data_IF_656149854380
#
_entry.id   IF_656149854380
#
_cell.length_a   1.000
_cell.length_b   1.000
_cell.length_c   1.000
_cell.angle_alpha   90.00
_cell.angle_beta   90.00
_cell.angle_gamma   90.00
#
_symmetry.space_group_name_H-M   'P 1'
#
loop_
_entity.id
_entity.type
_entity.pdbx_description
1 polymer ?
#
# COMPACT_ATOMS: atom_id res chain seq x y z
N UNK A 1 28.39 5.05 94.83
CA UNK A 1 27.41 4.77 94.49
C UNK A 1 26.74 5.76 93.34
N UNK A 2 27.22 7.18 93.40
CA UNK A 2 26.25 7.66 92.38
C UNK A 2 26.79 8.47 91.33
N UNK A 3 28.76 7.94 91.41
CA UNK A 3 29.85 8.20 89.51
C UNK A 3 29.19 7.30 88.56
N UNK A 4 28.44 6.36 89.21
CA UNK A 4 28.78 5.35 87.92
C UNK A 4 27.29 5.21 86.96
N UNK A 5 26.36 5.68 88.06
CA UNK A 5 25.16 5.77 87.22
C UNK A 5 25.07 6.35 86.00
N UNK A 6 25.76 7.54 86.39
CA UNK A 6 25.61 8.97 85.33
C UNK A 6 26.63 8.81 83.86
N UNK A 7 27.78 7.66 84.39
CA UNK A 7 28.50 7.17 83.26
C UNK A 7 27.70 6.35 82.67
N UNK A 8 26.64 5.36 83.10
CA UNK A 8 26.15 4.40 82.12
C UNK A 8 24.72 5.45 81.20
N UNK A 9 24.29 6.38 82.23
CA UNK A 9 22.99 7.17 81.62
C UNK A 9 24.06 7.92 80.22
N UNK A 10 25.14 8.48 79.94
CA UNK A 10 25.62 8.86 78.75
C UNK A 10 25.96 8.23 78.36
N UNK A 11 26.51 6.95 78.08
CA UNK A 11 26.78 6.20 77.64
C UNK A 11 25.20 5.38 76.80
N UNK A 12 24.36 5.34 77.22
CA UNK A 12 23.07 4.77 76.99
C UNK A 12 22.37 6.16 76.06
N UNK A 13 22.56 7.36 76.88
CA UNK A 13 22.67 8.55 75.72
C UNK A 13 23.53 8.53 74.42
N UNK A 14 24.10 8.05 74.36
CA UNK A 14 25.30 8.07 73.39
C UNK A 14 24.85 7.46 72.24
N UNK A 15 24.16 5.63 72.88
CA UNK A 15 24.19 4.67 71.76
C UNK A 15 22.55 5.26 70.88
N UNK A 16 21.57 5.92 71.86
CA UNK A 16 20.45 6.87 71.48
C UNK A 16 20.73 7.17 70.08
N UNK A 17 21.75 8.22 70.45
CA UNK A 17 22.01 8.88 69.37
C UNK A 17 22.64 8.78 68.21
N UNK A 18 23.66 7.70 68.05
CA UNK A 18 23.76 7.07 67.23
C UNK A 18 23.19 6.12 66.92
N UNK A 19 21.70 5.54 67.06
CA UNK A 19 20.93 5.25 66.65
C UNK A 19 19.90 5.74 66.13
N UNK A 20 19.55 6.92 66.14
CA UNK A 20 18.71 7.90 65.84
C UNK A 20 19.56 8.75 64.27
N UNK A 21 20.98 9.02 64.59
CA UNK A 21 22.10 9.22 63.54
C UNK A 21 21.90 7.90 62.50
N UNK A 22 22.06 6.78 62.73
CA UNK A 22 21.71 6.00 61.87
C UNK A 22 20.73 5.66 60.74
N UNK A 23 19.28 5.73 62.01
CA UNK A 23 18.31 5.63 61.61
C UNK A 23 17.91 6.78 60.57
N UNK A 24 17.96 8.15 60.82
CA UNK A 24 17.95 9.17 59.65
C UNK A 24 18.83 9.26 58.75
N UNK A 25 20.19 8.23 58.85
CA UNK A 25 20.91 8.52 57.41
C UNK A 25 20.16 7.02 56.53
N UNK A 26 19.73 6.08 57.19
CA UNK A 26 19.07 4.93 56.51
C UNK A 26 18.01 5.75 56.06
N UNK A 27 17.00 6.22 56.26
CA UNK A 27 15.63 6.61 56.05
C UNK A 27 16.42 7.86 54.55
N UNK A 28 17.07 9.08 55.09
CA UNK A 28 18.06 9.68 53.72
C UNK A 28 18.13 8.52 52.68
N UNK A 29 19.01 7.96 52.64
CA UNK A 29 19.74 7.05 51.76
C UNK A 29 18.20 6.06 51.07
N UNK A 30 17.40 5.58 52.04
CA UNK A 30 15.86 5.30 51.26
C UNK A 30 15.07 6.12 50.69
N UNK A 31 15.24 7.30 50.67
CA UNK A 31 13.97 8.32 50.17
C UNK A 31 15.25 9.07 48.99
N UNK A 32 16.64 9.18 49.09
CA UNK A 32 17.30 9.54 47.68
C UNK A 32 17.17 8.01 46.97
N UNK A 33 16.86 6.68 46.82
CA UNK A 33 16.92 5.90 45.87
C UNK A 33 15.97 5.80 45.21
N UNK A 34 14.57 6.80 45.74
CA UNK A 34 13.33 6.67 45.40
C UNK A 34 13.30 7.92 44.29
N UNK A 35 14.09 9.17 44.20
CA UNK A 35 14.20 10.68 43.91
C UNK A 35 14.84 9.99 42.09
N UNK A 36 15.70 9.13 41.60
CA UNK A 36 15.81 8.42 40.36
C UNK A 36 14.74 8.19 39.90
N UNK A 37 13.48 7.12 40.25
CA UNK A 37 12.72 6.84 39.17
C UNK A 37 12.02 7.36 39.46
N UNK A 38 11.05 7.44 38.20
CA UNK A 38 9.88 8.59 37.60
C UNK A 38 8.99 7.37 37.40
N UNK A 39 7.64 7.55 37.87
CA UNK A 39 6.91 7.48 37.26
C UNK A 39 5.56 8.00 36.87
N UNK A 40 4.63 7.18 35.56
CA UNK A 40 3.65 7.83 35.17
C UNK A 40 2.34 6.93 34.61
N UNK A 41 1.31 7.16 35.16
CA UNK A 41 0.00 6.69 34.87
C UNK A 41 -0.24 6.65 33.05
N UNK A 42 -0.85 5.11 33.11
CA UNK A 42 -0.86 5.09 31.32
C UNK A 42 -2.00 3.94 31.07
N UNK A 43 -1.85 3.50 30.06
CA UNK A 43 -2.37 2.17 29.36
C UNK A 43 -2.15 1.96 28.50
N UNK A 44 -2.07 0.79 28.29
CA UNK A 44 -1.60 -0.59 27.12
C UNK A 44 -2.62 -0.46 26.01
N UNK A 45 -1.99 0.19 25.04
CA UNK A 45 -3.10 0.19 23.38
C UNK A 45 -1.87 -0.91 22.14
N UNK A 46 -2.74 -0.86 21.54
CA UNK A 46 -1.95 -1.75 20.37
C UNK A 46 -2.59 -0.98 19.20
N UNK A 47 -1.55 -1.13 17.95
CA UNK A 47 -2.31 -0.11 16.42
C UNK A 47 -3.84 -1.03 16.01
N UNK A 48 -4.46 -0.60 16.21
CA UNK A 48 -5.85 -0.62 15.53
C UNK A 48 -5.64 -0.59 13.72
N UNK A 49 -6.36 -1.40 12.91
CA UNK A 49 -6.52 -1.27 11.71
C UNK A 49 -7.71 -1.78 11.41
N UNK A 50 -8.58 -1.11 10.70
CA UNK A 50 -10.08 -0.91 10.07
C UNK A 50 -10.14 -1.42 8.79
N UNK A 51 -10.40 -2.71 8.68
CA UNK A 51 -10.73 -3.30 7.72
C UNK A 51 -11.96 -2.76 7.06
N UNK A 52 -11.80 -2.15 6.03
CA UNK A 52 -13.22 -1.78 4.75
C UNK A 52 -13.09 -2.01 3.39
N UNK A 53 -14.40 -1.94 3.02
CA UNK A 53 -14.18 -2.54 1.22
C UNK A 53 -13.80 -1.39 0.47
N UNK A 54 -12.86 -1.52 -0.82
CA UNK A 54 -12.55 -0.25 -1.76
C UNK A 54 -13.64 0.26 -2.21
N UNK A 55 -14.48 -0.66 -2.25
CA UNK A 55 -15.88 -0.48 -3.51
C UNK A 55 -17.07 -0.64 -2.76
N UNK A 56 -17.94 0.39 -2.53
CA UNK A 56 -19.14 -0.08 -2.14
C UNK A 56 -20.25 -1.21 -2.22
N UNK A 57 -20.85 -1.78 -1.41
CA UNK A 57 -21.53 -2.82 -1.72
C UNK A 57 -21.95 -3.88 -0.49
N UNK A 58 -23.21 -4.81 -0.42
CA UNK A 58 -23.53 -5.49 0.41
C UNK A 58 -22.43 -6.07 1.09
N UNK A 59 -22.54 -6.44 2.33
CA UNK A 59 -21.71 -8.00 2.76
C UNK A 59 -22.72 -9.19 2.92
N UNK A 60 -21.72 -9.89 2.00
CA UNK A 60 -22.68 -11.23 1.88
C UNK A 60 -22.53 -12.13 3.36
N UNK A 61 -21.16 -12.53 3.83
CA UNK A 61 -21.21 -12.50 4.80
C UNK A 61 -19.57 -12.59 5.59
N UNK A 62 -19.81 -13.03 6.81
CA UNK A 62 -18.56 -12.72 7.77
C UNK A 62 -17.85 -14.20 8.27
N UNK A 63 -16.76 -14.59 8.11
CA UNK A 63 -15.92 -15.21 8.44
C UNK A 63 -15.49 -15.31 9.68
N UNK A 64 -15.30 -14.22 10.43
CA UNK A 64 -14.84 -14.40 11.84
C UNK A 64 -15.75 -13.69 13.13
N UNK A 65 -15.44 -14.27 14.07
CA UNK A 65 -16.48 -13.26 15.53
C UNK A 65 -15.36 -12.57 16.41
N UNK A 66 -15.96 -11.54 17.10
CA UNK A 66 -14.86 -10.77 18.08
C UNK A 66 -14.09 -11.84 18.94
N UNK A 67 -13.09 -11.75 19.32
CA UNK A 67 -11.93 -12.13 19.96
C UNK A 67 -11.01 -13.34 19.03
N UNK A 68 -11.69 -13.70 17.77
CA UNK A 68 -10.91 -14.40 16.97
C UNK A 68 -9.04 -13.86 16.26
N UNK A 69 -8.17 -14.95 16.23
CA UNK A 69 -6.87 -14.22 15.63
C UNK A 69 -7.24 -14.61 14.33
N UNK A 70 -6.32 -13.64 13.45
CA UNK A 70 -6.40 -13.89 12.21
C UNK A 70 -5.00 -13.63 11.50
N UNK A 71 -4.23 -14.17 10.47
CA UNK A 71 -3.35 -14.06 9.72
C UNK A 71 -3.28 -13.42 8.54
N UNK A 72 -2.27 -12.65 8.79
CA UNK A 72 -2.05 -11.91 7.23
C UNK A 72 -2.00 -13.05 5.97
N UNK A 73 -3.46 -11.86 5.22
CA UNK A 73 -4.15 -12.01 3.75
C UNK A 73 -4.84 -13.17 4.27
N UNK A 74 -5.16 -13.55 5.31
CA UNK A 74 -6.86 -14.48 5.50
C UNK A 74 -7.91 -13.56 5.66
N UNK A 75 -8.68 -14.19 4.59
CA UNK A 75 -10.49 -13.15 4.22
C UNK A 75 -11.22 -14.00 5.65
N UNK A 76 -11.35 -12.47 5.87
CA UNK A 76 -12.34 -12.26 6.98
C UNK A 76 -13.77 -11.62 6.74
N UNK A 77 -14.53 -11.19 5.54
CA UNK A 77 -15.65 -11.38 5.22
C UNK A 77 -15.57 -11.43 3.23
N UNK A 78 -16.60 -11.30 2.51
CA UNK A 78 -17.01 -11.45 1.41
C UNK A 78 -18.36 -10.49 1.45
N UNK A 79 -17.97 -9.34 0.06
CA UNK A 79 -18.88 -8.51 -0.43
C UNK A 79 -19.34 -9.36 -1.24
N UNK A 80 -20.66 -8.99 -1.47
CA UNK A 80 -21.51 -9.23 -2.57
C UNK A 80 -21.02 -8.98 -4.02
N UNK A 81 -20.99 -10.03 -5.06
CA UNK A 81 -19.82 -10.18 -6.32
C UNK A 81 -20.78 -9.73 -7.00
N UNK A 82 -22.19 -9.94 -7.43
CA UNK A 82 -23.61 -10.04 -7.90
C UNK A 82 -23.63 -9.15 -9.20
N UNK A 83 -22.97 -7.88 -8.59
CA UNK A 83 -23.20 -7.19 -9.54
C UNK A 83 -22.26 -6.92 -10.63
N UNK A 84 -20.64 -7.06 -10.24
CA UNK A 84 -19.49 -7.02 -10.38
C UNK A 84 -19.32 -8.27 -11.54
N UNK A 85 -20.03 -9.53 -11.08
CA UNK A 85 -19.99 -10.79 -12.03
C UNK A 85 -20.62 -9.99 -13.37
N UNK A 86 -22.05 -9.60 -12.95
CA UNK A 86 -22.60 -8.96 -14.33
C UNK A 86 -22.10 -8.01 -14.90
N UNK A 87 -21.11 -6.96 -14.52
CA UNK A 87 -20.37 -6.14 -15.30
C UNK A 87 -18.99 -6.70 -16.26
N UNK A 88 -18.92 -8.17 -15.29
CA UNK A 88 -17.43 -8.55 -16.30
C UNK A 88 -18.25 -9.39 -17.58
N UNK A 89 -19.22 -9.93 -17.05
CA UNK A 89 -19.41 -10.36 -18.69
C UNK A 89 -19.89 -9.39 -20.05
N UNK A 90 -20.74 -8.15 -19.35
CA UNK A 90 -20.58 -7.23 -20.44
C UNK A 90 -19.28 -6.93 -21.33
N UNK A 91 -18.37 -6.40 -19.73
CA UNK A 91 -16.89 -6.46 -20.74
C UNK A 91 -16.48 -7.06 -21.32
N UNK A 92 -16.85 -8.74 -20.76
CA UNK A 92 -16.22 -9.71 -21.70
C UNK A 92 -17.06 -9.76 -23.03
N UNK A 93 -18.18 -9.05 -23.24
CA UNK A 93 -19.10 -9.72 -24.47
C UNK A 93 -18.30 -8.05 -25.11
N UNK A 94 -17.83 -7.07 -24.72
CA UNK A 94 -17.30 -5.76 -25.26
C UNK A 94 -16.11 -6.26 -25.87
N UNK A 95 -15.44 -6.61 -25.02
CA UNK A 95 -13.84 -7.30 -25.88
C UNK A 95 -14.08 -8.40 -26.75
N UNK A 96 -15.01 -9.14 -26.68
CA UNK A 96 -15.51 -10.23 -27.85
C UNK A 96 -15.34 -9.38 -29.05
N UNK A 97 -16.39 -8.61 -28.95
CA UNK A 97 -16.58 -7.68 -29.96
C UNK A 97 -15.66 -7.10 -30.67
N UNK A 98 -14.84 -6.61 -30.16
CA UNK A 98 -13.60 -5.82 -30.29
C UNK A 98 -13.00 -6.29 -31.46
N UNK A 99 -12.37 -7.69 -30.45
CA UNK A 99 -12.06 -8.63 -31.57
C UNK A 99 -12.30 -9.77 -32.62
N UNK A 100 -13.39 -9.21 -32.90
CA UNK A 100 -13.99 -9.82 -34.19
C UNK A 100 -13.77 -8.35 -34.98
N UNK A 101 -13.71 -6.97 -34.81
CA UNK A 101 -13.89 -5.93 -35.37
C UNK A 101 -12.14 -5.72 -36.02
N UNK A 102 -11.26 -6.18 -35.34
CA UNK A 102 -9.66 -6.65 -35.44
C UNK A 102 -10.16 -7.94 -37.02
N UNK A 103 -10.58 -8.94 -36.71
CA UNK A 103 -10.57 -9.73 -37.94
C UNK A 103 -11.33 -9.68 -38.76
N UNK A 104 -12.18 -8.45 -38.85
CA UNK A 104 -13.16 -8.19 -40.14
C UNK A 104 -11.83 -7.00 -40.51
N UNK A 105 -11.31 -6.19 -39.98
CA UNK A 105 -10.08 -5.17 -40.74
C UNK A 105 -9.04 -5.94 -41.33
N UNK A 106 -9.08 -7.17 -40.49
CA UNK A 106 -7.61 -8.41 -41.10
C UNK A 106 -7.94 -8.32 -42.56
N UNK A 107 -9.57 -8.87 -42.44
CA UNK A 107 -9.73 -9.53 -44.02
C UNK A 107 -10.27 -8.27 -45.08
N UNK A 108 -10.45 -6.79 -44.20
CA UNK A 108 -10.34 -5.82 -45.63
C UNK A 108 -8.67 -5.02 -45.92
N UNK A 109 -7.88 -5.44 -45.01
CA UNK A 109 -6.88 -5.16 -45.76
C UNK A 109 -6.13 -6.25 -46.25
N UNK A 110 -6.53 -7.55 -46.46
CA UNK A 110 -6.13 -8.92 -47.51
C UNK A 110 -6.87 -8.87 -48.08
N UNK A 111 -8.00 -8.31 -48.67
CA UNK A 111 -8.80 -8.21 -49.85
C UNK A 111 -7.93 -6.66 -50.66
N UNK A 112 -7.50 -5.18 -49.82
CA UNK A 112 -6.66 -4.20 -50.39
C UNK A 112 -5.13 -4.46 -51.14
N UNK A 113 -4.39 -6.05 -50.09
CA UNK A 113 -3.21 -6.41 -51.33
C UNK A 113 -3.97 -6.90 -52.37
N UNK A 114 -4.93 -7.65 -52.29
CA UNK A 114 -5.57 -8.60 -53.84
C UNK A 114 -5.56 -7.52 -54.43
N UNK A 115 -6.59 -6.25 -54.19
CA UNK A 115 -6.83 -4.95 -55.16
C UNK A 115 -5.40 -4.75 -56.11
N UNK A 116 -4.32 -4.00 -54.98
CA UNK A 116 -3.19 -3.93 -55.07
C UNK A 116 -2.50 -4.86 -56.47
N UNK A 117 -2.38 -6.07 -55.73
CA UNK A 117 -1.73 -7.03 -56.69
C UNK A 117 -2.43 -7.10 -58.34
N UNK A 118 -3.87 -6.96 -58.06
CA UNK A 118 -4.29 -6.95 -59.96
C UNK A 118 -4.55 -6.04 -60.27
N UNK A 119 -3.81 -4.94 -59.84
CA UNK A 119 -3.59 -3.30 -60.12
C UNK A 119 -2.18 -3.58 -61.52
N UNK A 120 -1.20 -4.18 -60.03
CA UNK A 120 0.20 -4.33 -60.64
C UNK A 120 0.39 -5.16 -62.09
N UNK A 121 -0.65 -6.37 -62.02
CA UNK A 121 -0.55 -7.35 -63.04
C UNK A 121 -1.24 -6.23 -64.59
N UNK A 122 -2.14 -5.68 -64.09
CA UNK A 122 -2.63 -4.76 -65.05
C UNK A 122 -1.53 -3.82 -65.50
N UNK A 123 -0.41 -3.22 -65.13
CA UNK A 123 0.44 -1.94 -64.96
C UNK A 123 1.30 -3.71 -65.81
N UNK A 124 2.22 -4.28 -65.63
CA UNK A 124 2.91 -5.09 -66.57
C UNK A 124 2.36 -5.43 -67.63
N UNK A 125 1.17 -5.45 -68.39
CA UNK A 125 0.32 -5.82 -69.06
C UNK A 125 0.32 -4.12 -70.29
N UNK A 126 0.25 -2.90 -69.54
CA UNK A 126 1.14 -1.55 -70.36
C UNK A 126 2.07 -1.52 -70.34
N UNK A 127 2.77 -1.99 -69.67
CA UNK A 127 4.34 -1.93 -69.81
C UNK A 127 4.96 -2.71 -71.00
N UNK A 128 4.35 -4.00 -71.69
CA UNK A 128 4.29 -4.70 -72.62
C UNK A 128 3.94 -3.83 -73.87
N UNK A 129 2.67 -3.68 -73.29
CA UNK A 129 2.05 -2.48 -74.23
C UNK A 129 2.65 -1.24 -75.22
N UNK A 130 3.33 -0.89 -74.31
CA UNK A 130 3.97 0.18 -74.39
C UNK A 130 5.48 -0.26 -75.26
N UNK A 131 6.39 -1.35 -75.05
CA UNK A 131 7.54 -1.86 -75.37
C UNK A 131 7.00 -2.11 -76.58
N UNK A 132 6.24 -2.79 -76.85
CA UNK A 132 5.34 -3.36 -78.69
C UNK A 132 5.56 -2.01 -79.65
N UNK A 133 4.55 -0.67 -78.57
CA UNK A 133 4.80 0.37 -79.55
C UNK A 133 5.57 1.17 -79.94
N UNK A 134 6.42 1.22 -79.07
CA UNK A 134 8.03 1.82 -78.97
C UNK A 134 8.96 0.97 -80.06
N UNK A 135 8.51 -0.34 -80.28
CA UNK A 135 9.77 -1.08 -80.97
C UNK A 135 9.14 -0.58 -83.12
N UNK A 136 8.02 -0.03 -82.56
CA UNK A 136 6.77 -0.51 -83.81
C UNK A 136 7.36 1.11 -84.33
N UNK A 137 7.37 1.88 -83.43
CA UNK A 137 7.24 3.76 -83.89
C UNK A 137 8.55 3.88 -84.28
N UNK A 138 9.85 2.98 -83.62
CA UNK A 138 11.14 3.21 -83.64
C UNK A 138 11.54 2.27 -85.50
N UNK A 139 10.69 1.23 -85.62
CA UNK A 139 10.95 0.43 -86.82
C UNK A 139 10.17 1.70 -88.12
N UNK A 140 8.87 2.25 -88.16
CA UNK A 140 7.77 3.25 -88.90
C UNK A 140 9.22 4.37 -88.93
N UNK A 141 9.76 4.51 -88.48
CA UNK A 141 10.40 5.96 -88.23
C UNK A 141 11.28 6.06 -89.24
N UNK A 142 12.49 4.64 -88.78
CA UNK A 142 13.57 4.22 -89.91
C UNK A 142 13.04 3.99 -91.50
N UNK A 143 12.32 3.22 -91.72
CA UNK A 143 11.32 3.29 -92.55
C UNK A 143 10.60 4.14 -93.66
N UNK A 144 10.70 4.97 -92.94
CA UNK A 144 10.14 6.64 -93.59
C UNK A 144 11.48 7.61 -94.45
N UNK A 145 12.75 7.42 -93.30
CA UNK A 145 13.78 7.70 -93.73
C UNK A 145 14.31 7.03 -94.79
N UNK A 146 14.41 5.40 -95.03
CA UNK A 146 14.59 4.90 -95.84
C UNK A 146 13.63 5.04 -97.49
N UNK A 147 12.57 5.88 -96.73
CA UNK A 147 11.81 5.90 -98.48
C UNK A 147 10.78 4.57 -98.67
N UNK A 148 10.44 3.22 -97.85
CA UNK A 148 10.13 2.28 -97.80
C UNK A 148 8.43 2.43 -96.65
N UNK A 149 8.11 3.66 -96.12
CA UNK A 149 6.68 3.66 -95.54
C UNK A 149 6.40 4.91 -95.55
N UNK A 150 5.15 5.51 -95.56
CA UNK A 150 4.27 6.50 -95.28
C UNK A 150 4.32 7.64 -94.09
N UNK A 151 4.53 8.77 -93.89
CA UNK A 151 4.72 9.57 -92.89
C UNK A 151 3.63 9.29 -92.12
N UNK A 152 2.38 9.52 -92.89
CA UNK A 152 0.73 9.39 -92.08
C UNK A 152 1.69 7.39 -91.28
N UNK A 153 1.98 6.49 -91.99
CA UNK A 153 2.10 5.33 -90.70
C UNK A 153 3.01 5.94 -89.54
N UNK A 154 4.13 6.74 -89.32
CA UNK A 154 4.97 7.13 -88.58
C UNK A 154 3.99 7.75 -87.54
N UNK A 155 3.52 8.79 -88.16
CA UNK A 155 2.77 9.28 -87.27
C UNK A 155 1.82 8.96 -86.62
N UNK A 156 0.79 8.05 -87.22
CA UNK A 156 -0.32 6.91 -86.32
C UNK A 156 0.35 6.18 -85.07
N UNK A 157 1.78 5.37 -85.60
CA UNK A 157 2.19 4.81 -84.45
C UNK A 157 3.27 5.74 -83.44
N UNK A 158 3.71 7.04 -83.57
CA UNK A 158 3.66 8.02 -82.87
C UNK A 158 2.44 8.36 -81.98
N UNK A 159 1.05 8.62 -82.29
CA UNK A 159 0.23 9.35 -81.70
C UNK A 159 -0.11 7.34 -80.89
N UNK A 160 -0.24 6.34 -81.21
CA UNK A 160 -0.08 4.55 -80.63
C UNK A 160 0.63 5.11 -79.68
N UNK A 161 1.78 5.28 -79.43
CA UNK A 161 3.03 5.41 -78.45
C UNK A 161 2.43 6.04 -77.37
N UNK A 162 2.58 7.13 -78.35
CA UNK A 162 1.77 8.16 -76.50
C UNK A 162 0.84 7.87 -75.71
N UNK A 163 -0.54 7.12 -76.50
CA UNK A 163 -1.55 6.65 -76.21
C UNK A 163 -0.86 5.50 -75.02
N UNK A 164 0.12 4.41 -75.36
CA UNK A 164 0.00 3.51 -74.60
C UNK A 164 1.24 4.35 -73.22
N UNK A 165 2.06 5.49 -73.28
CA UNK A 165 2.20 6.01 -72.27
C UNK A 165 1.63 6.75 -71.07
N UNK A 166 0.60 7.07 -72.15
CA UNK A 166 -0.55 7.96 -70.89
C UNK A 166 -1.21 6.42 -70.30
N UNK A 167 -1.44 5.30 -71.23
CA UNK A 167 -2.29 4.62 -70.45
C UNK A 167 -1.05 3.73 -69.15
N UNK A 168 -0.16 3.38 -69.71
CA UNK A 168 0.92 3.04 -68.58
C UNK A 168 1.20 4.39 -66.83
N UNK A 169 1.21 5.51 -67.49
CA UNK A 169 1.33 6.11 -66.47
C UNK A 169 -0.26 6.51 -65.44
N UNK A 170 -1.55 5.91 -66.29
CA UNK A 170 -2.54 5.66 -65.40
C UNK A 170 -2.61 4.87 -64.47
N UNK A 171 -2.13 3.30 -65.06
CA UNK A 171 -2.07 2.06 -64.39
C UNK A 171 -1.03 2.48 -63.08
N UNK A 172 0.17 3.12 -63.05
CA UNK A 172 1.06 3.35 -62.10
C UNK A 172 0.31 4.12 -60.77
N UNK A 173 -0.39 5.35 -61.41
CA UNK A 173 -1.29 6.35 -60.58
C UNK A 173 -2.75 5.24 -59.70
N UNK A 174 -3.47 4.06 -60.36
CA UNK A 174 -3.95 3.33 -59.91
C UNK A 174 -2.92 2.29 -58.76
N UNK A 175 -2.31 2.16 -58.91
CA UNK A 175 -0.92 1.38 -58.29
C UNK A 175 -0.73 1.81 -56.71
N UNK A 176 -0.25 3.24 -57.29
CA UNK A 176 -0.10 4.10 -56.12
C UNK A 176 -1.44 4.51 -55.04
N UNK A 177 -2.82 4.77 -56.11
CA UNK A 177 -3.89 4.79 -55.19
C UNK A 177 -4.14 3.53 -54.18
N UNK A 178 -3.79 2.15 -54.70
CA UNK A 178 -4.28 0.97 -53.78
C UNK A 178 -3.07 1.47 -53.01
N UNK A 179 -1.99 1.10 -53.02
CA UNK A 179 -0.92 1.47 -52.03
C UNK A 179 -1.70 2.46 -50.86
N UNK A 180 -2.20 3.57 -51.34
CA UNK A 180 -2.73 4.44 -49.86
C UNK A 180 -3.47 3.81 -49.57
N UNK A 181 -4.55 2.69 -50.04
CA UNK A 181 -5.87 2.14 -49.49
C UNK A 181 -4.87 1.45 -48.35
N UNK A 182 -4.18 0.49 -48.72
CA UNK A 182 -3.65 -0.45 -47.97
C UNK A 182 -3.03 -0.13 -46.67
N UNK A 183 -2.41 1.49 -46.56
CA UNK A 183 -2.00 2.14 -46.28
C UNK A 183 -3.62 2.44 -44.51
N UNK A 184 -4.49 3.04 -45.22
CA UNK A 184 -5.84 3.41 -44.32
C UNK A 184 -6.07 2.10 -43.90
N UNK A 185 -6.13 0.84 -44.62
CA UNK A 185 -6.91 -0.21 -44.08
C UNK A 185 -5.78 -0.60 -43.07
N UNK A 186 -4.40 -0.69 -43.18
CA UNK A 186 -3.61 -0.89 -41.85
C UNK A 186 -3.58 0.12 -40.60
N UNK A 187 -4.05 0.95 -40.94
CA UNK A 187 -4.48 2.30 -39.87
C UNK A 187 -5.86 1.76 -38.77
N UNK A 188 -6.65 1.31 -39.80
CA UNK A 188 -8.24 0.90 -39.20
C UNK A 188 -7.40 -0.57 -38.12
N UNK A 189 -6.48 -1.67 -39.18
CA UNK A 189 -6.32 -2.79 -38.20
C UNK A 189 -5.50 -2.08 -36.85
N UNK A 190 -4.94 -1.12 -36.96
CA UNK A 190 -4.45 -0.68 -35.66
C UNK A 190 -5.09 -0.35 -35.06
N UNK A 191 -5.94 0.73 -35.10
CA UNK A 191 -7.15 1.12 -34.45
C UNK A 191 -8.27 0.20 -33.57
N UNK A 192 -8.65 -0.89 -34.37
CA UNK A 192 -9.10 -2.04 -33.77
C UNK A 192 -8.55 -2.66 -32.66
N UNK A 193 -7.31 -2.75 -32.74
CA UNK A 193 -6.24 -3.35 -32.03
C UNK A 193 -6.54 -2.51 -30.65
N UNK A 194 -5.79 -1.46 -30.60
CA UNK A 194 -5.92 -0.30 -29.42
C UNK A 194 -7.42 -0.10 -28.87
N UNK A 195 -8.74 -0.84 -29.89
CA UNK A 195 -9.85 -0.91 -28.77
C UNK A 195 -10.23 -2.00 -28.42
N UNK A 196 -9.15 -3.17 -28.93
CA UNK A 196 -9.11 -4.59 -27.55
C UNK A 196 -8.21 -4.11 -26.25
N UNK A 197 -6.60 -3.63 -26.86
CA UNK A 197 -6.55 -3.39 -25.37
C UNK A 197 -7.13 -2.33 -24.54
N UNK A 198 -8.17 -1.55 -24.71
CA UNK A 198 -9.03 -0.67 -23.79
C UNK A 198 -9.82 -1.66 -23.09
N UNK A 199 -10.72 -2.27 -24.05
CA UNK A 199 -11.53 -3.41 -23.62
C UNK A 199 -11.11 -4.32 -22.52
N UNK A 200 -9.54 -5.08 -22.79
CA UNK A 200 -8.65 -6.03 -21.66
C UNK A 200 -8.47 -5.16 -20.83
N UNK A 201 -8.52 -3.99 -20.41
CA UNK A 201 -7.82 -3.12 -19.40
C UNK A 201 -9.27 -3.00 -18.52
N UNK A 202 -10.38 -2.71 -19.36
CA UNK A 202 -11.44 -2.59 -18.51
C UNK A 202 -11.98 -4.26 -18.10
N UNK A 203 -11.60 -5.22 -18.69
CA UNK A 203 -11.78 -6.95 -18.06
C UNK A 203 -10.97 -6.92 -16.42
N UNK A 204 -9.60 -6.17 -17.02
CA UNK A 204 -9.04 -6.34 -15.48
C UNK A 204 -9.58 -5.59 -14.63
N UNK A 205 -9.73 -4.71 -14.66
CA UNK A 205 -10.51 -3.60 -13.89
C UNK A 205 -11.37 -4.06 -13.02
N UNK A 206 -12.41 -4.51 -13.97
CA UNK A 206 -13.63 -5.40 -12.64
C UNK A 206 -13.05 -6.77 -12.35
N UNK A 207 -12.23 -7.84 -12.76
CA UNK A 207 -11.51 -8.84 -12.32
C UNK A 207 -11.14 -8.37 -10.75
N UNK A 208 -10.25 -7.32 -10.88
CA UNK A 208 -9.38 -6.74 -10.17
C UNK A 208 -10.14 -6.38 -8.62
N UNK A 209 -10.98 -5.41 -8.97
CA UNK A 209 -12.34 -5.61 -8.20
C UNK A 209 -13.10 -6.27 -7.51
N UNK A 210 -13.89 -7.47 -7.94
CA UNK A 210 -14.21 -8.82 -8.12
C UNK A 210 -13.06 -9.48 -6.71
N UNK A 211 -12.24 -9.29 -6.98
CA UNK A 211 -10.86 -10.45 -6.17
C UNK A 211 -10.90 -9.30 -4.96
N UNK A 212 -10.99 -7.68 -5.12
CA UNK A 212 -11.06 -6.80 -4.31
C UNK A 212 -12.17 -7.27 -2.94
N UNK A 213 -13.11 -7.23 -2.88
CA UNK A 213 -14.66 -8.10 -2.41
C UNK A 213 -14.43 -9.11 -1.49
N UNK A 214 -12.92 -9.91 -1.85
CA UNK A 214 -12.83 -10.18 -0.81
C UNK A 214 -11.65 -9.95 0.62
N UNK A 215 -12.56 -9.56 1.41
CA UNK A 215 -11.59 -8.29 2.56
C UNK A 215 -10.86 -8.94 3.56
N UNK A 216 -9.83 -8.98 3.29
CA UNK A 216 -8.53 -9.85 3.93
C UNK A 216 -7.53 -8.74 4.83
N UNK A 217 -7.31 -9.20 6.03
CA UNK A 217 -6.57 -8.67 6.83
C UNK A 217 -4.77 -8.54 6.30
N UNK A 218 -4.27 -7.33 6.36
CA UNK A 218 -3.13 -7.45 5.70
C UNK A 218 -1.67 -7.74 7.20
N UNK A 219 -2.01 -8.10 8.26
CA UNK A 219 -1.16 -8.18 9.06
C UNK A 219 -2.23 -9.21 9.91
N UNK A 220 -0.89 -10.11 10.88
CA UNK A 220 -1.82 -11.20 11.68
C UNK A 220 -2.11 -10.14 12.97
N UNK A 221 -3.14 -10.20 13.69
CA UNK A 221 -3.55 -9.89 14.52
C UNK A 221 -4.76 -10.34 15.30
N UNK A 222 -5.81 -9.44 16.07
CA UNK A 222 -6.49 -10.33 16.63
C UNK A 222 -8.06 -9.43 16.38
N UNK A 223 -9.73 -9.69 16.04
CA UNK A 223 -10.98 -9.04 15.75
C UNK A 223 -11.44 -8.30 16.91
N UNK A 224 -11.46 -7.23 16.81
CA UNK A 224 -11.51 -6.75 17.84
C UNK A 224 -13.37 -6.00 18.12
N UNK A 225 -13.95 -5.85 16.80
CA UNK A 225 -15.10 -5.18 16.78
C UNK A 225 -15.62 -5.89 15.28
N UNK A 226 -16.85 -6.31 15.19
CA UNK A 226 -17.77 -6.09 14.17
C UNK A 226 -18.18 -5.07 13.93
N UNK A 227 -17.62 -4.19 13.11
CA UNK A 227 -18.56 -2.65 12.91
C UNK A 227 -19.58 -3.06 12.14
N UNK A 228 -19.73 -3.95 10.90
CA UNK A 228 -20.81 -4.38 10.17
C UNK A 228 -21.41 -5.66 10.20
N UNK A 229 -22.57 -5.95 9.86
CA UNK A 229 -22.89 -7.21 9.80
C UNK A 229 -23.02 -7.52 8.74
N UNK A 230 -23.48 -8.95 8.57
CA UNK A 230 -23.66 -9.82 7.05
C UNK A 230 -25.22 -9.33 6.28
N UNK A 231 -24.87 -9.14 4.97
CA UNK A 231 -26.55 -8.17 4.46
C UNK A 231 -26.57 -6.66 4.69
N UNK A 232 -25.75 -5.93 5.71
CA UNK A 232 -25.13 -4.54 5.61
C UNK A 232 -24.58 -3.91 4.51
N UNK A 233 -25.29 -2.89 3.99
CA UNK A 233 -24.69 -2.30 3.06
C UNK A 233 -23.62 -0.90 3.03
N UNK A 234 -22.38 -1.33 3.04
CA UNK A 234 -21.21 -0.14 3.12
C UNK A 234 -20.96 0.43 2.44
N UNK A 235 -20.50 2.30 2.57
CA UNK A 235 -19.75 2.46 1.47
C UNK A 235 -18.29 2.56 1.34
N UNK A 236 -17.65 2.63 0.57
CA UNK A 236 -15.87 2.36 0.04
C UNK A 236 -15.50 3.18 1.05
N UNK A 237 -14.53 2.28 1.79
CA UNK A 237 -14.20 2.88 3.15
C UNK A 237 -14.29 3.02 4.17
N UNK A 238 -15.89 2.49 4.47
CA UNK A 238 -16.26 2.20 5.54
C UNK A 238 -16.17 1.13 6.32
N UNK A 239 -15.88 0.85 7.62
CA UNK A 239 -15.33 -0.04 8.09
C UNK A 239 -16.37 -1.17 8.38
N UNK A 240 -15.46 -2.30 8.36
CA UNK A 240 -16.61 -3.46 8.58
C UNK A 240 -16.27 -4.51 9.48
N UNK A 241 -14.92 -4.04 10.05
CA UNK A 241 -14.25 -5.55 10.73
C UNK A 241 -13.10 -4.13 11.80
N UNK A 242 -12.93 -4.11 13.06
CA UNK A 242 -12.03 -3.42 13.28
C UNK A 242 -10.34 -4.67 14.07
N UNK A 243 -9.92 -4.64 13.76
CA UNK A 243 -8.66 -5.36 14.20
C UNK A 243 -7.04 -5.06 14.92
N UNK A 244 -6.63 -5.39 16.11
CA UNK A 244 -5.85 -5.31 16.85
C UNK A 244 -4.10 -5.77 16.67
N UNK A 245 -3.39 -5.28 16.16
CA UNK A 245 -2.18 -5.55 16.14
C UNK A 245 -1.42 -5.91 16.90
N UNK A 246 -1.59 -7.06 17.14
CA UNK A 246 -0.85 -7.70 18.59
C UNK A 246 0.76 -7.68 18.92
N UNK A 247 1.21 -7.58 17.12
CA UNK A 247 2.48 -7.64 17.31
C UNK A 247 2.77 -5.70 17.80
N UNK A 248 2.62 -5.19 17.61
CA UNK A 248 2.84 -3.75 17.96
C UNK A 248 1.85 -2.83 19.06
N UNK A 249 2.43 -3.61 20.06
CA UNK A 249 1.55 -2.94 22.22
C UNK A 249 2.42 -2.32 22.53
N UNK A 250 1.55 -1.22 22.60
CA UNK A 250 2.72 -0.10 23.79
C UNK A 250 1.83 0.61 24.43
N UNK A 251 2.53 1.37 25.67
CA UNK A 251 2.00 2.06 26.48
C UNK A 251 1.82 3.36 26.57
N UNK A 252 0.63 3.84 26.10
CA UNK A 252 0.89 5.29 26.36
C UNK A 252 0.94 5.68 27.58
N UNK A 253 1.41 6.57 28.26
CA UNK A 253 1.70 7.63 29.84
C UNK A 253 2.14 8.71 29.96
N UNK A 254 2.12 9.50 30.86
CA UNK A 254 2.21 10.76 30.80
C UNK A 254 3.20 11.01 32.02
N UNK A 255 4.37 12.18 31.15
CA UNK A 255 5.04 12.68 32.76
C UNK A 255 4.78 13.93 32.57
N UNK A 256 4.91 14.73 33.49
CA UNK A 256 5.27 16.30 33.73
C UNK A 256 6.49 16.79 33.27
N UNK A 257 6.61 18.08 32.69
CA UNK A 257 7.34 19.11 32.13
C UNK A 257 8.81 19.13 32.42
N UNK A 258 8.92 18.49 34.00
CA UNK A 258 9.81 18.34 35.03
C UNK A 258 10.66 17.33 34.43
N UNK A 259 10.20 16.34 34.49
CA UNK A 259 10.60 14.86 33.88
C UNK A 259 10.39 14.68 32.46
N UNK A 260 9.49 15.33 31.75
CA UNK A 260 9.45 14.91 29.94
C UNK A 260 11.05 14.98 29.43
N UNK A 261 11.25 16.41 29.28
CA UNK A 261 12.39 16.94 28.86
C UNK A 261 14.31 16.03 29.59
N UNK A 262 14.03 15.16 30.75
CA UNK A 262 14.75 14.45 30.28
C UNK A 262 15.14 12.75 30.27
N UNK A 263 13.97 12.37 29.49
CA UNK A 263 13.49 11.21 29.17
C UNK A 263 14.09 11.43 27.44
N UNK A 264 14.79 10.34 26.98
CA UNK A 264 15.38 9.85 25.84
C UNK A 264 14.43 8.59 24.98
N UNK A 265 14.39 9.10 23.73
CA UNK A 265 14.20 7.45 23.19
C UNK A 265 15.06 6.43 22.95
N UNK A 266 14.45 5.48 23.01
CA UNK A 266 15.56 3.94 23.51
C UNK A 266 15.41 3.51 24.90
N UNK A 267 15.31 4.79 25.67
CA UNK A 267 15.27 4.59 27.47
C UNK A 267 14.54 3.47 27.77
N UNK A 268 14.92 2.61 28.62
CA UNK A 268 14.45 1.38 28.77
C UNK A 268 13.36 2.09 30.15
N UNK A 269 11.99 1.28 29.97
CA UNK A 269 10.96 1.84 30.73
C UNK A 269 10.58 0.42 31.54
N UNK A 270 10.17 -0.03 32.75
CA UNK A 270 9.10 -0.93 33.39
C UNK A 270 7.66 -0.91 33.34
N UNK A 271 7.22 -1.23 32.91
CA UNK A 271 5.76 -1.62 32.89
C UNK A 271 4.86 -2.38 34.02
N UNK A 272 4.20 -1.56 34.74
CA UNK A 272 3.49 -2.78 36.00
C UNK A 272 1.71 -2.52 35.52
N UNK A 273 1.05 -3.23 35.18
CA UNK A 273 -0.15 -3.55 34.90
C UNK A 273 -1.23 -3.16 36.21
N UNK A 274 -1.96 -2.60 36.52
CA UNK A 274 -3.06 -2.78 37.71
C UNK A 274 -3.65 -4.12 37.69
N UNK A 275 -3.54 -4.49 36.65
CA UNK A 275 -4.34 -6.31 36.77
C UNK A 275 -3.44 -7.47 36.82
N UNK A 276 -1.76 -6.99 36.69
CA UNK A 276 -0.25 -7.88 37.59
C UNK A 276 0.59 -7.17 37.89
N UNK A 277 0.14 -7.05 39.14
CA UNK A 277 0.74 -5.99 40.21
C UNK A 277 2.34 -6.46 40.65
N UNK A 278 2.67 -7.78 40.06
CA UNK A 278 3.61 -8.68 40.56
C UNK A 278 4.81 -8.72 39.23
N UNK A 279 4.32 -8.43 38.13
CA UNK A 279 4.58 -8.86 36.49
C UNK A 279 5.05 -7.36 35.94
N UNK A 280 6.34 -7.63 35.91
CA UNK A 280 7.46 -6.42 35.09
C UNK A 280 7.35 -6.48 33.66
N UNK A 281 6.98 -6.25 32.52
CA UNK A 281 7.25 -5.61 31.36
C UNK A 281 8.09 -5.67 30.87
N UNK A 282 9.11 -5.75 30.16
CA UNK A 282 10.33 -4.14 29.96
C UNK A 282 9.36 -3.95 28.71
N UNK A 283 9.87 -2.55 28.54
CA UNK A 283 9.31 -1.71 27.25
C UNK A 283 10.68 -0.49 26.91
N UNK A 284 10.52 0.20 25.95
CA UNK A 284 11.57 1.18 25.58
C UNK A 284 10.75 2.51 24.88
N UNK A 285 10.99 3.61 25.49
CA UNK A 285 10.40 5.12 25.05
C UNK A 285 10.57 4.89 23.31
N UNK A 286 9.58 5.13 23.02
CA UNK A 286 9.48 4.98 21.49
C UNK A 286 8.96 6.50 20.90
N UNK A 287 8.38 7.00 21.51
CA UNK A 287 7.78 8.20 20.99
C UNK A 287 7.50 9.42 22.32
N UNK A 288 7.82 10.64 21.94
CA UNK A 288 8.03 11.62 22.97
C UNK A 288 7.05 12.63 22.20
N UNK A 289 6.01 13.12 22.71
CA UNK A 289 5.52 14.46 22.47
C UNK A 289 6.25 16.12 22.45
N UNK A 290 6.35 16.26 21.19
CA UNK A 290 6.76 17.87 21.16
C UNK A 290 5.89 18.72 22.20
N UNK A 291 4.26 18.24 22.31
CA UNK A 291 3.23 18.95 22.52
C UNK A 291 2.91 19.08 23.71
N UNK A 292 2.49 19.74 25.16
CA UNK A 292 1.92 19.18 26.20
C UNK A 292 0.27 18.79 25.85
N UNK A 293 0.05 17.54 26.01
CA UNK A 293 -1.54 17.43 26.36
C UNK A 293 -2.44 18.03 27.03
N UNK A 294 -1.99 18.41 28.26
CA UNK A 294 -2.94 18.44 29.86
C UNK A 294 -2.70 19.70 29.45
N UNK A 295 -2.83 21.08 29.23
CA UNK A 295 -2.78 22.35 29.61
C UNK A 295 -3.97 23.22 30.37
N UNK A 296 -3.99 23.63 31.82
CA UNK A 296 -4.83 24.46 32.34
C UNK A 296 -5.22 25.31 30.90
N UNK A 297 -6.62 26.02 31.49
CA UNK A 297 -7.31 26.75 30.44
C UNK A 297 -6.82 27.83 30.43
N UNK A 298 -5.57 28.42 30.90
CA UNK A 298 -4.62 29.56 30.84
C UNK A 298 -3.20 29.16 31.63
N UNK A 299 -2.03 29.33 31.35
CA UNK A 299 -0.82 28.78 31.75
C UNK A 299 0.18 29.98 32.39
N UNK A 300 -0.47 30.92 33.11
CA UNK A 300 -0.10 32.20 33.55
C UNK A 300 1.31 31.78 34.37
N UNK A 301 0.97 31.19 35.65
CA UNK A 301 1.90 30.96 36.41
C UNK A 301 3.09 29.82 36.37
N UNK A 302 4.38 29.71 37.40
CA UNK A 302 5.30 28.55 37.02
C UNK A 302 4.73 27.55 37.62
N UNK A 303 3.52 27.65 38.73
CA UNK A 303 2.69 26.27 39.33
C UNK A 303 1.53 25.65 38.09
N UNK A 304 1.40 26.07 37.30
CA UNK A 304 0.42 25.70 36.13
C UNK A 304 0.94 25.13 35.07
N UNK A 305 2.20 25.79 34.71
CA UNK A 305 3.27 25.29 33.68
C UNK A 305 4.14 23.98 34.26
N UNK A 306 4.03 23.46 35.79
CA UNK A 306 4.75 22.49 36.68
C UNK A 306 3.24 21.07 35.75
N UNK A 307 2.69 21.38 35.70
CA UNK A 307 0.99 20.79 35.64
C UNK A 307 1.17 19.82 33.88
N UNK A 308 1.44 20.77 33.32
CA UNK A 308 1.74 20.66 31.93
C UNK A 308 1.77 19.01 31.92
N UNK A 309 1.62 18.28 31.05
CA UNK A 309 1.89 16.69 30.96
C UNK A 309 2.22 16.02 29.29
N UNK A 310 3.72 15.92 28.83
CA UNK A 310 3.57 15.03 27.87
C UNK A 310 3.63 13.68 27.68
N UNK A 311 2.75 13.35 26.30
CA UNK A 311 2.34 11.75 25.91
C UNK A 311 3.64 11.52 25.83
N UNK A 312 4.10 10.20 26.48
CA UNK A 312 4.94 9.38 25.67
C UNK A 312 4.75 8.05 25.35
N UNK A 313 4.88 7.50 24.41
CA UNK A 313 5.17 5.98 24.40
C UNK A 313 6.21 5.00 24.78
N UNK A 314 5.43 3.92 25.58
CA UNK A 314 6.67 2.58 26.01
C UNK A 314 6.68 1.86 24.72
N UNK A 315 7.46 1.33 23.68
CA UNK A 315 7.10 0.05 23.05
C UNK A 315 7.57 -1.21 23.87
N UNK A 316 6.56 -2.02 23.57
CA UNK A 316 6.83 -3.75 24.09
C UNK A 316 7.89 -4.28 23.27
N UNK A 317 8.65 -4.86 23.41
CA UNK A 317 9.81 -5.95 22.73
C UNK A 317 8.67 -7.19 21.82
N UNK A 318 8.92 -6.94 20.78
CA UNK A 318 8.05 -8.20 20.22
C UNK A 318 8.51 -9.47 19.98
N UNK A 319 9.46 -9.94 20.04
CA UNK A 319 10.02 -11.23 20.41
C UNK A 319 9.00 -11.43 22.04
N UNK A 320 9.00 -10.13 23.13
CA UNK A 320 8.26 -10.81 24.61
C UNK A 320 6.55 -10.65 23.92
N UNK A 321 6.09 -10.26 23.15
CA UNK A 321 4.99 -10.20 22.68
C UNK A 321 4.77 -11.18 21.67
N UNK A 322 5.18 -12.04 21.36
CA UNK A 322 5.26 -13.33 20.57
C UNK A 322 5.01 -14.61 21.84
N UNK A 323 5.89 -13.89 22.72
CA UNK A 323 5.89 -15.39 23.91
C UNK A 323 4.77 -15.36 24.37
N UNK A 324 3.92 -14.12 24.28
CA UNK A 324 2.76 -13.92 25.73
C UNK A 324 1.44 -12.96 24.79
N UNK A 325 1.62 -13.43 23.34
CA UNK A 325 -0.10 -13.19 22.82
C UNK A 325 -1.00 -13.91 23.22
N UNK A 326 -0.97 -14.98 23.66
CA UNK A 326 -2.44 -15.20 24.22
C UNK A 326 -2.85 -14.25 25.62
N UNK A 327 -2.27 -13.90 26.30
CA UNK A 327 -2.58 -12.85 27.50
C UNK A 327 -2.53 -11.29 27.44
N UNK A 328 -2.05 -10.89 26.03
CA UNK A 328 -2.07 -9.55 25.56
C UNK A 328 -3.60 -8.83 25.59
N UNK A 329 -4.19 -7.81 26.49
CA UNK A 329 -5.39 -7.34 26.84
C UNK A 329 -4.87 -5.69 26.56
N UNK A 330 -5.46 -5.41 25.33
CA UNK A 330 -5.04 -3.55 25.54
C UNK A 330 -6.06 -3.17 26.43
N UNK A 331 -6.04 -1.88 26.57
CA UNK A 331 -7.22 -1.10 27.78
C UNK A 331 -6.69 -1.31 28.94
N UNK A 332 -6.00 -2.30 29.59
CA UNK A 332 -5.82 -2.35 30.78
C UNK A 332 -4.76 -0.92 31.14
N UNK A 333 -5.08 -0.32 32.42
CA UNK A 333 -4.30 0.60 32.90
C UNK A 333 -3.19 0.62 33.87
N UNK A 334 -2.25 0.87 33.90
CA UNK A 334 -0.75 0.58 34.63
C UNK A 334 0.32 2.08 35.17
N UNK A 335 1.04 1.60 35.52
CA UNK A 335 1.76 2.62 35.37
C UNK A 335 3.43 2.19 34.97
N UNK A 336 3.82 3.01 34.25
CA UNK A 336 5.12 2.75 33.98
C UNK A 336 6.26 4.03 34.27
N UNK A 337 7.34 3.28 34.71
CA UNK A 337 8.29 3.60 35.38
C UNK A 337 9.69 3.61 34.92
N UNK A 338 10.82 5.01 34.73
CA UNK A 338 11.64 5.35 34.19
C UNK A 338 12.55 5.62 34.98
N UNK A 339 13.65 5.10 34.68
CA UNK A 339 14.91 6.08 35.56
C UNK A 339 15.54 7.02 34.78
N UNK A 340 15.84 8.11 35.68
CA UNK A 340 16.58 9.26 35.07
C UNK A 340 18.07 9.56 34.77
N UNK A 341 18.37 8.00 35.43
CA UNK A 341 19.88 7.71 35.30
C UNK A 341 20.22 6.50 34.77
N UNK A 342 20.57 6.31 33.61
CA UNK A 342 20.37 4.87 32.86
C UNK A 342 21.88 4.34 33.53
N UNK A 343 22.47 4.91 34.38
CA UNK A 343 23.45 3.39 35.10
C UNK A 343 22.71 3.31 36.46
N UNK A 344 21.85 3.63 36.85
CA UNK A 344 21.69 3.29 38.53
C UNK A 344 21.13 1.55 37.85
N UNK A 345 21.31 0.58 38.99
CA UNK A 345 20.55 -0.58 38.83
C UNK A 345 18.94 -0.11 39.31
N UNK A 346 17.95 -0.94 38.81
CA UNK A 346 16.66 -1.47 38.66
C UNK A 346 16.72 -1.42 40.23
N UNK A 347 16.03 -1.33 40.96
CA UNK A 347 15.21 -1.75 41.94
C UNK A 347 14.98 -3.21 42.54
N UNK A 348 14.70 -3.85 43.39
CA UNK A 348 14.42 -5.34 43.54
C UNK A 348 13.04 -5.39 43.09
N UNK A 349 11.98 -4.46 43.24
CA UNK A 349 10.52 -4.50 42.76
C UNK A 349 10.07 -3.98 41.15
N UNK A 350 11.30 -3.55 40.88
CA UNK A 350 11.53 -3.01 39.11
C UNK A 350 12.15 -4.61 38.26
N UNK A 351 12.61 -5.58 39.01
CA UNK A 351 13.77 -6.05 37.85
C UNK A 351 13.13 -7.19 37.45
N UNK A 352 13.47 -7.64 36.00
CA UNK A 352 12.50 -8.65 35.40
C UNK A 352 13.23 -9.88 35.84
N UNK A 353 11.94 -10.87 36.52
CA UNK A 353 12.11 -12.05 36.85
C UNK A 353 11.67 -12.90 36.07
N UNK A 354 13.47 -13.45 35.17
CA UNK A 354 13.43 -14.07 34.16
C UNK A 354 12.07 -15.98 34.26
N UNK A 355 11.84 -15.88 34.92
CA UNK A 355 11.22 -17.40 35.55
C UNK A 355 9.68 -16.93 35.82
N UNK A 356 9.03 -15.32 35.42
CA UNK A 356 7.49 -15.05 35.36
C UNK A 356 6.89 -15.46 33.83
N UNK A 357 7.16 -16.21 33.18
CA UNK A 357 6.74 -16.56 31.64
C UNK A 357 5.34 -17.46 31.62
N UNK A 358 5.23 -18.17 32.74
CA UNK A 358 4.05 -18.97 32.56
C UNK A 358 2.86 -18.86 33.78
N UNK A 359 2.72 -17.82 34.60
CA UNK A 359 1.82 -17.53 35.06
C UNK A 359 1.05 -16.36 35.54
N UNK A 360 0.05 -15.83 34.41
CA UNK A 360 -0.14 -14.72 34.73
C UNK A 360 -2.05 -14.81 34.83
N UNK A 361 -2.68 -15.38 34.20
CA UNK A 361 -4.03 -15.45 34.85
C UNK A 361 -4.44 -16.76 35.08
N UNK A 362 -4.49 -17.57 36.02
CA UNK A 362 -5.80 -18.69 36.63
C UNK A 362 -6.93 -18.23 36.75
#
# INVERSE_FOLDING_TARGET
>A
MIKDKKMWLMGALGLLIIGILAFVLWQSYMQHKKKDIVSGNGRIEATEINLAPRIAGQIKELLVEEGDYVKAGQVLAYMDPDVLEAQLREAKGRLLAARSDVAINQSRLIQKKSEKAAAEAVLKQREAELEVSEKRLARSSKLVLEGATSQQTADDDYASFKSAVAAKNAAIAQVEADDAAIVTAQEEVTGAKSSVEANEGSVAKIEADIKDSALKTPRDGRVQYRVAQAGEVVPAGGAVLSLVDLSDVYMTFFLSTAYAGKVSIGQEVRLILDAAPYYVIPAYVSFISDVAQFTPKTVETATEREKLMFRIKAQIPKDFLKENIAQIKTGLPGVAYLRLDPEKPWPDDLQINKNQGQLIFR
#
